data_IF_267720368384
#
_entry.id   IF_267720368384
#
_cell.length_a   1.000
_cell.length_b   1.000
_cell.length_c   1.000
_cell.angle_alpha   90.00
_cell.angle_beta   90.00
_cell.angle_gamma   90.00
#
_symmetry.space_group_name_H-M   'P 1'
#
loop_
_entity.id
_entity.type
_entity.pdbx_description
1 polymer ?
#
# COMPACT_ATOMS: atom_id res chain seq x y z
N UNK A 1 -32.07 -27.17 46.83
CA UNK A 1 -32.86 -26.08 45.81
C UNK A 1 -31.99 -25.86 45.00
N UNK A 2 -32.30 -25.51 43.47
CA UNK A 2 -31.15 -24.84 42.76
C UNK A 2 -30.99 -23.57 42.56
N UNK A 3 -29.83 -23.19 42.52
CA UNK A 3 -29.12 -21.44 43.12
C UNK A 3 -29.73 -20.92 41.43
N UNK A 4 -30.93 -20.13 42.18
CA UNK A 4 -31.92 -18.78 41.15
C UNK A 4 -30.72 -18.76 40.41
N UNK A 5 -29.68 -17.82 40.91
CA UNK A 5 -28.70 -17.13 40.12
C UNK A 5 -28.13 -17.66 39.41
N UNK A 6 -27.87 -19.07 39.66
CA UNK A 6 -27.01 -19.81 38.13
C UNK A 6 -27.80 -20.28 37.48
N UNK A 7 -29.43 -20.68 37.19
CA UNK A 7 -29.90 -20.86 36.45
C UNK A 7 -30.44 -19.66 35.23
N UNK A 8 -30.47 -17.80 35.91
CA UNK A 8 -30.39 -16.93 35.36
C UNK A 8 -28.98 -16.89 34.40
N UNK A 9 -27.97 -16.76 34.86
CA UNK A 9 -26.71 -16.68 34.26
C UNK A 9 -27.02 -17.84 33.22
N UNK A 10 -26.99 -19.03 33.23
CA UNK A 10 -26.91 -19.87 32.27
C UNK A 10 -27.93 -19.50 30.94
N UNK A 11 -29.14 -18.77 30.99
CA UNK A 11 -29.59 -18.29 30.34
C UNK A 11 -29.67 -17.41 29.85
N UNK A 12 -29.16 -16.21 30.37
CA UNK A 12 -28.23 -15.12 30.04
C UNK A 12 -27.10 -15.02 28.81
N UNK A 13 -26.18 -16.52 29.44
CA UNK A 13 -25.19 -16.66 27.99
C UNK A 13 -25.86 -17.75 27.01
N UNK A 14 -26.96 -18.28 27.41
CA UNK A 14 -27.30 -18.71 26.15
C UNK A 14 -28.09 -17.93 24.88
N UNK A 15 -28.73 -16.77 25.72
CA UNK A 15 -29.60 -15.40 24.88
C UNK A 15 -28.16 -15.14 23.93
N UNK A 16 -27.45 -14.63 24.70
CA UNK A 16 -26.12 -14.16 24.10
C UNK A 16 -25.35 -14.56 22.91
N UNK A 17 -25.18 -16.10 23.18
CA UNK A 17 -24.46 -16.77 22.20
C UNK A 17 -25.27 -16.80 21.20
N UNK A 18 -26.72 -17.14 21.50
CA UNK A 18 -28.09 -17.37 20.34
C UNK A 18 -27.76 -16.25 19.65
N UNK A 19 -27.82 -14.76 20.09
CA UNK A 19 -27.94 -13.27 19.50
C UNK A 19 -26.62 -13.34 18.64
N UNK A 20 -25.41 -13.56 18.76
CA UNK A 20 -24.20 -13.53 18.11
C UNK A 20 -24.15 -14.62 17.30
N UNK A 21 -24.66 -15.67 17.45
CA UNK A 21 -24.19 -17.12 16.24
C UNK A 21 -24.16 -16.39 14.40
N UNK A 22 -25.73 -15.47 14.41
CA UNK A 22 -25.84 -15.59 13.27
C UNK A 22 -24.76 -14.56 12.25
N UNK A 23 -24.46 -13.69 13.28
CA UNK A 23 -23.65 -12.95 12.77
C UNK A 23 -21.82 -13.24 12.51
N UNK A 24 -21.59 -14.07 13.60
CA UNK A 24 -20.33 -15.00 13.38
C UNK A 24 -20.55 -15.96 12.50
N UNK A 25 -21.88 -16.61 12.07
CA UNK A 25 -21.56 -17.81 10.86
C UNK A 25 -21.47 -16.86 9.84
N UNK A 26 -22.33 -15.66 9.59
CA UNK A 26 -22.11 -14.99 8.36
C UNK A 26 -20.61 -14.26 7.91
N UNK A 27 -20.37 -13.77 9.07
CA UNK A 27 -18.31 -13.76 8.99
C UNK A 27 -17.42 -14.80 8.40
N UNK A 28 -17.79 -15.67 9.58
CA UNK A 28 -17.06 -17.09 8.92
C UNK A 28 -17.00 -17.30 7.44
N UNK A 29 -18.40 -17.36 7.06
CA UNK A 29 -18.89 -17.58 5.72
C UNK A 29 -18.20 -16.47 4.79
N UNK A 30 -18.40 -15.58 5.35
CA UNK A 30 -17.11 -14.29 4.39
C UNK A 30 -15.88 -14.33 4.40
N UNK A 31 -15.20 -14.45 5.61
CA UNK A 31 -14.05 -14.83 5.52
C UNK A 31 -13.63 -16.47 4.87
N UNK A 32 -14.55 -17.00 4.88
CA UNK A 32 -14.29 -18.51 4.04
C UNK A 32 -14.22 -18.43 2.41
N UNK A 33 -15.00 -16.91 1.69
CA UNK A 33 -15.52 -16.89 0.86
C UNK A 33 -13.76 -15.82 -0.09
N UNK A 34 -13.35 -14.91 0.85
CA UNK A 34 -12.56 -13.69 0.77
C UNK A 34 -10.98 -15.00 0.34
N UNK A 35 -11.04 -16.08 1.69
CA UNK A 35 -9.78 -16.91 1.73
C UNK A 35 -9.55 -17.23 0.25
N UNK A 36 -10.95 -17.86 -0.34
CA UNK A 36 -11.22 -18.71 -1.74
C UNK A 36 -10.75 -17.74 -3.07
N UNK A 37 -11.34 -16.55 -2.65
CA UNK A 37 -10.62 -15.09 -3.83
C UNK A 37 -9.38 -14.49 -3.67
N UNK A 38 -8.50 -15.10 -2.20
CA UNK A 38 -7.33 -14.95 -2.47
C UNK A 38 -6.44 -16.06 -3.09
N UNK A 39 -6.83 -16.82 -2.65
CA UNK A 39 -5.71 -18.47 -3.47
C UNK A 39 -6.26 -18.34 -4.64
N UNK A 40 -7.56 -18.17 -5.23
CA UNK A 40 -7.31 -18.20 -6.54
C UNK A 40 -7.40 -17.10 -7.56
N UNK A 41 -6.99 -15.64 -7.14
CA UNK A 41 -5.88 -14.67 -7.55
C UNK A 41 -4.61 -14.72 -7.56
N UNK A 42 -4.10 -15.39 -6.24
CA UNK A 42 -2.54 -15.43 -6.17
C UNK A 42 -2.38 -17.16 -7.16
N UNK A 43 -3.64 -18.04 -7.89
CA UNK A 43 -3.10 -18.57 -8.65
C UNK A 43 -3.21 -17.96 -10.15
N UNK A 44 -4.05 -17.21 -10.48
CA UNK A 44 -4.11 -16.32 -11.67
C UNK A 44 -2.60 -15.56 -11.60
N UNK A 45 -2.38 -15.16 -10.69
CA UNK A 45 -0.60 -13.97 -10.98
C UNK A 45 -0.06 -14.96 -11.18
N UNK A 46 0.22 -16.20 -10.31
CA UNK A 46 1.63 -17.72 -10.93
C UNK A 46 1.15 -18.17 -12.40
N UNK A 47 -0.25 -18.17 -13.01
CA UNK A 47 -0.50 -18.75 -14.55
C UNK A 47 0.11 -17.36 -15.38
N UNK A 48 -0.49 -16.00 -14.88
CA UNK A 48 -0.10 -14.93 -15.84
C UNK A 48 1.33 -14.73 -15.52
N UNK A 49 2.15 -15.00 -14.38
CA UNK A 49 3.54 -14.51 -14.71
C UNK A 49 4.53 -15.51 -15.31
N UNK A 50 4.21 -16.90 -15.30
CA UNK A 50 4.44 -18.05 -16.06
C UNK A 50 4.03 -18.05 -17.78
N UNK A 51 2.96 -17.35 -18.23
CA UNK A 51 2.61 -16.83 -19.55
C UNK A 51 3.39 -15.60 -20.23
N UNK A 52 3.78 -14.55 -19.28
CA UNK A 52 4.60 -13.76 -19.41
C UNK A 52 6.01 -14.15 -19.74
N UNK A 53 7.15 -13.95 -20.66
CA UNK A 53 7.99 -14.14 -20.77
C UNK A 53 9.59 -13.94 -19.53
N UNK A 54 9.77 -15.27 -19.20
CA UNK A 54 10.76 -15.70 -18.00
C UNK A 54 11.58 -14.47 -18.16
N UNK A 55 11.38 -13.17 -17.27
CA UNK A 55 12.17 -12.63 -16.48
C UNK A 55 11.42 -12.16 -15.20
N UNK A 56 12.19 -12.23 -13.95
CA UNK A 56 13.34 -12.80 -13.49
C UNK A 56 13.47 -13.67 -12.78
N UNK A 57 14.46 -14.76 -12.40
CA UNK A 57 15.56 -14.88 -11.67
C UNK A 57 16.20 -13.94 -10.79
N UNK A 58 15.49 -13.88 -9.25
CA UNK A 58 15.83 -13.12 -8.37
C UNK A 58 17.37 -13.70 -8.11
N UNK A 59 18.50 -13.35 -8.29
CA UNK A 59 20.18 -13.64 -7.55
C UNK A 59 20.98 -14.44 -8.42
N UNK A 60 21.78 -13.96 -9.35
CA UNK A 60 23.43 -14.55 -9.20
C UNK A 60 23.93 -13.22 -10.09
N UNK A 61 24.78 -12.52 -10.07
CA UNK A 61 26.09 -11.92 -10.65
C UNK A 61 25.86 -11.62 -12.35
N UNK A 62 26.87 -10.38 -12.22
CA UNK A 62 27.19 -9.44 -13.06
C UNK A 62 27.34 -10.15 -14.52
N UNK A 63 26.85 -9.61 -15.62
CA UNK A 63 27.88 -8.80 -16.65
C UNK A 63 27.45 -7.97 -17.58
N UNK A 64 28.31 -7.54 -17.66
CA UNK A 64 28.20 -5.85 -18.94
C UNK A 64 27.46 -6.83 -19.75
N UNK A 65 26.70 -5.62 -20.17
CA UNK A 65 26.03 -5.44 -21.41
C UNK A 65 25.76 -3.82 -21.51
N UNK A 66 26.61 -3.22 -22.26
CA UNK A 66 25.98 -1.83 -22.59
C UNK A 66 25.23 -2.02 -23.74
N UNK A 67 23.82 -1.12 -23.40
CA UNK A 67 23.02 -1.11 -24.37
C UNK A 67 22.40 0.73 -24.11
N UNK A 68 22.19 0.92 -24.75
CA UNK A 68 22.01 2.67 -25.05
C UNK A 68 20.23 2.69 -25.10
N UNK A 69 20.07 1.96 -24.02
CA UNK A 69 18.47 2.54 -23.92
C UNK A 69 18.04 1.62 -21.98
N UNK A 70 18.74 2.56 -21.14
CA UNK A 70 17.84 2.21 -20.08
C UNK A 70 17.45 3.34 -19.74
N UNK A 71 15.89 3.52 -19.12
CA UNK A 71 15.56 4.20 -18.03
C UNK A 71 16.62 4.77 -16.95
N UNK A 72 16.85 5.85 -16.79
CA UNK A 72 18.19 6.29 -15.70
C UNK A 72 17.63 5.12 -14.60
N UNK A 73 18.32 4.55 -14.06
CA UNK A 73 18.23 4.02 -12.65
C UNK A 73 18.58 4.58 -12.01
N UNK A 74 17.10 5.32 -10.81
CA UNK A 74 17.16 6.47 -10.28
C UNK A 74 17.87 5.70 -8.61
N UNK A 75 19.08 6.25 -8.53
CA UNK A 75 19.30 6.06 -7.10
C UNK A 75 18.60 6.50 -6.14
N UNK A 76 17.48 5.90 -5.60
CA UNK A 76 16.35 6.03 -4.95
C UNK A 76 16.84 6.03 -3.92
N UNK A 77 17.71 6.56 -2.80
CA UNK A 77 18.31 7.08 -1.48
C UNK A 77 17.20 8.05 -0.90
N UNK A 78 17.15 7.72 0.69
CA UNK A 78 16.28 8.57 1.42
C UNK A 78 16.47 10.05 1.31
N UNK A 79 17.47 10.32 1.60
CA UNK A 79 17.79 11.88 1.14
C UNK A 79 17.34 12.20 -0.10
N UNK A 80 17.34 12.12 -1.33
CA UNK A 80 16.86 12.20 -2.77
C UNK A 80 15.51 11.98 -2.40
N UNK A 81 14.47 11.31 -2.16
CA UNK A 81 13.22 11.02 -1.97
C UNK A 81 12.84 12.04 -1.20
N UNK A 82 13.44 12.85 0.10
CA UNK A 82 13.21 14.12 0.37
C UNK A 82 13.34 15.07 -0.27
N UNK A 83 14.12 15.14 -0.89
CA UNK A 83 14.72 16.33 -2.00
C UNK A 83 13.71 16.44 -3.25
N UNK A 84 13.63 15.21 -3.50
CA UNK A 84 12.22 15.51 -4.42
C UNK A 84 10.51 15.91 -4.24
N UNK A 85 10.19 15.13 -2.91
CA UNK A 85 8.96 15.57 -2.50
C UNK A 85 8.66 17.04 -2.04
N UNK A 86 10.34 17.76 -1.71
CA UNK A 86 10.17 19.17 -1.42
C UNK A 86 10.35 20.30 -2.22
N UNK A 87 11.12 19.68 -3.59
CA UNK A 87 11.01 20.45 -4.82
C UNK A 87 9.68 20.51 -5.44
N UNK A 88 9.28 19.41 -4.80
CA UNK A 88 7.23 19.30 -5.31
C UNK A 88 6.75 20.08 -4.82
N UNK A 89 6.74 20.34 -3.73
CA UNK A 89 5.98 20.95 -2.32
C UNK A 89 4.69 20.14 -2.08
N UNK A 90 4.85 19.30 -1.62
CA UNK A 90 3.91 17.89 -1.55
C UNK A 90 4.33 17.17 0.03
N UNK A 91 3.35 17.44 1.31
CA UNK A 91 3.34 16.60 2.00
C UNK A 91 3.76 14.80 1.62
N UNK A 92 4.30 14.57 3.08
CA UNK A 92 4.37 13.17 2.64
C UNK A 92 2.75 12.36 2.66
N UNK A 93 1.79 13.28 2.92
CA UNK A 93 0.40 12.26 2.80
C UNK A 93 0.43 12.31 1.55
N UNK A 94 0.53 13.56 1.06
CA UNK A 94 0.46 13.78 -0.72
C UNK A 94 1.00 12.83 -1.41
N UNK A 95 2.83 12.96 -1.25
CA UNK A 95 3.45 12.07 -2.02
C UNK A 95 2.78 10.71 -1.62
N UNK A 96 2.44 10.33 -1.00
CA UNK A 96 1.81 8.70 -0.66
C UNK A 96 0.52 8.69 -1.32
N UNK A 97 0.03 9.25 -1.12
CA UNK A 97 -1.39 9.19 -2.37
C UNK A 97 -1.53 9.01 -3.82
N UNK A 98 -0.38 10.03 -4.24
CA UNK A 98 -0.16 10.04 -5.61
C UNK A 98 0.82 8.59 -5.56
N UNK A 99 1.62 7.90 -4.91
CA UNK A 99 2.59 6.27 -4.93
C UNK A 99 1.82 5.54 -4.82
N UNK A 100 0.31 5.95 -4.41
CA UNK A 100 -0.46 4.71 -3.95
C UNK A 100 0.05 4.08 -3.00
N UNK A 101 0.78 4.33 -2.13
CA UNK A 101 1.20 4.09 -0.82
C UNK A 101 0.82 4.75 0.38
N UNK A 102 1.10 3.94 1.42
CA UNK A 102 1.01 4.54 3.23
C UNK A 102 1.75 5.45 3.06
N UNK A 103 1.39 6.63 4.04
CA UNK A 103 2.29 7.54 4.87
C UNK A 103 3.61 7.24 5.62
N UNK A 104 3.07 6.07 6.41
CA UNK A 104 4.07 5.34 6.75
C UNK A 104 5.45 4.85 6.47
N UNK A 105 5.17 4.39 4.73
CA UNK A 105 6.08 3.97 3.50
C UNK A 105 7.13 5.17 3.28
N UNK A 106 6.51 6.28 2.86
CA UNK A 106 7.25 7.41 2.69
C UNK A 106 7.49 7.76 3.78
N UNK A 107 7.31 7.66 5.35
CA UNK A 107 8.27 8.42 6.91
C UNK A 107 9.55 7.15 6.71
N UNK A 108 9.25 6.17 6.00
CA UNK A 108 10.49 4.62 6.59
C UNK A 108 11.21 4.90 5.30
N UNK A 109 10.96 5.26 4.27
CA UNK A 109 11.77 5.81 3.12
C UNK A 109 12.98 7.01 3.76
N UNK A 110 12.08 8.24 3.63
CA UNK A 110 13.00 9.48 4.22
C UNK A 110 13.30 8.92 5.00
N UNK A 111 13.77 8.66 6.07
CA UNK A 111 14.28 7.95 7.24
C UNK A 111 15.50 6.67 7.15
N UNK A 112 15.52 5.87 6.06
CA UNK A 112 16.44 5.23 5.70
C UNK A 112 16.13 4.15 6.03
N UNK A 113 15.00 3.41 7.10
CA UNK A 113 14.43 2.27 7.86
C UNK A 113 14.40 1.59 6.74
N UNK A 114 13.42 1.41 5.22
CA UNK A 114 13.61 0.68 4.53
C UNK A 114 13.88 1.13 3.28
N UNK A 115 14.08 0.94 2.33
CA UNK A 115 14.22 0.79 0.89
C UNK A 115 13.06 0.55 -0.02
N UNK A 116 12.74 1.54 -0.95
CA UNK A 116 11.23 1.30 -1.93
C UNK A 116 12.09 0.14 -2.94
N UNK A 117 10.43 -0.44 -3.14
CA UNK A 117 11.12 -1.81 -3.71
C UNK A 117 11.05 -1.15 -5.46
N UNK A 118 11.54 -1.96 -6.44
CA UNK A 118 11.73 -1.52 -7.76
C UNK A 118 10.46 -0.57 -8.09
N UNK A 119 8.79 -1.41 -7.98
CA UNK A 119 7.96 -1.04 -8.63
C UNK A 119 7.66 0.06 -8.40
N UNK A 120 7.77 0.96 -6.57
CA UNK A 120 8.30 2.07 -6.03
C UNK A 120 9.07 3.03 -6.71
N UNK A 121 10.55 2.45 -6.99
CA UNK A 121 11.63 3.16 -7.47
C UNK A 121 11.02 4.31 -9.08
N UNK A 122 10.21 2.71 -10.19
CA UNK A 122 10.05 3.15 -11.12
C UNK A 122 8.47 4.64 -11.20
N UNK A 123 7.87 4.43 -9.89
CA UNK A 123 6.77 5.15 -9.35
C UNK A 123 7.23 6.64 -9.08
N UNK A 124 8.45 6.78 -8.23
CA UNK A 124 9.18 7.57 -7.85
C UNK A 124 10.13 8.31 -8.84
N UNK A 125 10.29 7.77 -10.19
CA UNK A 125 10.99 7.92 -11.16
C UNK A 125 10.41 8.90 -11.84
N UNK A 126 9.02 8.14 -12.87
CA UNK A 126 7.92 8.99 -13.04
C UNK A 126 7.30 9.94 -12.88
N UNK A 127 7.04 10.13 -10.99
CA UNK A 127 6.77 11.42 -10.88
C UNK A 127 7.47 12.70 -10.64
N UNK A 128 8.96 11.91 -10.10
CA UNK A 128 10.31 13.10 -10.87
C UNK A 128 10.03 13.84 -12.41
N UNK A 129 10.03 12.55 -13.44
CA UNK A 129 9.68 13.03 -14.11
C UNK A 129 8.65 13.85 -14.97
N UNK A 130 7.36 13.96 -14.15
CA UNK A 130 6.59 14.59 -14.36
C UNK A 130 6.89 16.05 -14.08
N UNK A 131 7.34 16.52 -14.40
CA UNK A 131 7.04 18.05 -13.99
C UNK A 131 6.45 18.92 -12.92
N UNK A 132 6.33 20.50 -12.10
CA UNK A 132 5.42 20.54 -11.53
C UNK A 132 3.65 20.87 -12.00
N UNK A 133 4.22 21.04 -13.26
CA UNK A 133 2.73 21.19 -14.41
C UNK A 133 1.62 20.75 -14.26
N UNK A 134 2.57 19.05 -14.95
CA UNK A 134 1.35 18.06 -14.53
C UNK A 134 0.81 17.53 -13.56
N UNK A 135 2.10 17.36 -11.97
CA UNK A 135 1.70 17.44 -10.54
C UNK A 135 0.74 18.26 -10.23
N UNK A 136 0.32 19.66 -10.88
CA UNK A 136 -0.87 20.54 -10.65
C UNK A 136 -2.31 20.08 -11.07
N UNK A 137 -2.06 19.54 -12.27
CA UNK A 137 -3.24 19.01 -13.05
C UNK A 137 -3.51 17.77 -12.51
N UNK A 138 -2.36 16.77 -11.88
CA UNK A 138 -3.07 15.82 -11.54
C UNK A 138 -2.92 15.75 -9.76
N UNK A 139 -3.01 17.38 -9.18
CA UNK A 139 -3.73 17.41 -8.24
C UNK A 139 -4.73 18.02 -8.18
N UNK A 140 -5.73 18.75 -9.46
CA UNK A 140 -6.92 18.77 -9.13
C UNK A 140 -7.37 18.06 -10.11
N UNK A 141 -7.13 16.58 -10.75
CA UNK A 141 -7.99 15.82 -10.77
C UNK A 141 -8.08 14.81 -10.03
N UNK A 142 -7.14 14.22 -8.49
CA UNK A 142 -7.27 13.36 -8.06
C UNK A 142 -7.59 13.90 -6.61
N UNK A 143 -7.43 15.47 -6.17
CA UNK A 143 -7.72 15.69 -5.01
C UNK A 143 -8.60 16.87 -4.97
N UNK A 144 -9.91 16.85 -5.92
CA UNK A 144 -11.05 17.33 -5.98
C UNK A 144 -11.84 16.81 -5.04
N UNK A 145 -12.04 18.20 -3.66
CA UNK A 145 -12.77 17.64 -2.43
C UNK A 145 -11.68 17.58 -1.57
N UNK A 146 -11.26 18.64 -0.57
CA UNK A 146 -11.24 18.63 0.21
C UNK A 146 -9.90 18.78 1.01
N UNK A 147 -8.90 19.16 0.92
CA UNK A 147 -7.75 19.22 2.07
C UNK A 147 -7.07 20.63 1.89
N UNK A 148 -7.40 21.34 3.16
CA UNK A 148 -7.25 22.35 3.47
C UNK A 148 -5.24 22.71 3.67
N UNK A 149 -4.57 23.23 3.04
CA UNK A 149 -3.46 24.02 3.24
C UNK A 149 -3.37 23.79 4.45
N UNK A 150 -2.45 23.20 5.19
CA UNK A 150 -1.16 23.12 6.15
C UNK A 150 -0.35 23.67 5.97
N UNK A 151 -0.41 25.24 6.41
CA UNK A 151 0.81 26.13 6.53
C UNK A 151 1.89 25.55 6.79
N UNK A 152 2.72 26.32 5.90
CA UNK A 152 4.37 25.84 6.12
C UNK A 152 4.76 27.00 7.40
N UNK A 153 4.85 26.05 8.50
CA UNK A 153 5.72 26.82 9.65
C UNK A 153 7.33 26.70 9.47
N UNK A 154 7.91 27.51 8.37
CA UNK A 154 9.16 27.88 8.87
C UNK A 154 9.76 28.55 10.24
N UNK A 155 10.34 27.78 11.06
CA UNK A 155 11.56 27.93 12.09
C UNK A 155 12.18 26.76 12.57
#
# INVERSE_FOLDING_TARGET
>A
MANITQVLNEEIRRLAKKATKSDFDNHREQLVALRRSVAELERRIKALEKLGPSAVPVDASSSDVETEDRPKSVRVTADRILKWRTRLGLTQVQYAKLLGVSHLSVSHWESGKTTPREAQKRRIAELRDMGKRELKKLKDERLGTGDVPVEADAE
#
